data_IF_742547697168
#
_entry.id   IF_742547697168
#
_cell.length_a   1.000
_cell.length_b   1.000
_cell.length_c   1.000
_cell.angle_alpha   90.00
_cell.angle_beta   90.00
_cell.angle_gamma   90.00
#
_symmetry.space_group_name_H-M   'P 1'
#
loop_
_entity.id
_entity.type
_entity.pdbx_description
1 polymer ?
#
# COMPACT_ATOMS: atom_id res chain seq x y z
N UNK A 1 -8.20 17.34 5.31
CA UNK A 1 -7.32 16.82 6.44
C UNK A 1 -8.38 15.15 6.48
N UNK A 2 -6.66 14.24 6.68
CA UNK A 2 -7.81 12.90 7.47
C UNK A 2 -7.14 13.07 8.47
N UNK A 3 -8.56 12.60 9.54
CA UNK A 3 -8.57 12.84 10.79
C UNK A 3 -8.05 11.21 11.25
N UNK A 4 -7.20 11.05 12.37
CA UNK A 4 -6.58 9.71 13.25
C UNK A 4 -7.76 8.99 12.67
N UNK A 5 -9.03 9.04 13.21
CA UNK A 5 -9.95 7.83 12.70
C UNK A 5 -10.08 7.39 11.24
N UNK A 6 -9.53 8.27 10.16
CA UNK A 6 -9.51 8.14 8.73
C UNK A 6 -8.62 7.13 8.09
N UNK A 7 -7.32 6.97 8.91
CA UNK A 7 -6.34 5.92 9.01
C UNK A 7 -6.99 4.83 9.38
N UNK A 8 -7.40 4.58 10.52
CA UNK A 8 -7.88 3.62 11.81
C UNK A 8 -8.93 3.21 11.13
N UNK A 9 -9.99 3.74 10.54
CA UNK A 9 -10.97 3.04 10.40
C UNK A 9 -11.28 1.84 9.24
N UNK A 10 -10.10 1.61 8.78
CA UNK A 10 -9.77 -0.09 8.06
C UNK A 10 -8.95 -0.86 8.20
N UNK A 11 -9.04 -1.55 9.59
CA UNK A 11 -8.47 -2.12 10.56
C UNK A 11 -9.66 -2.99 10.27
N UNK A 12 -8.86 -3.81 8.92
CA UNK A 12 -10.17 -4.65 8.61
C UNK A 12 -9.95 -6.35 8.79
N UNK A 13 -10.62 -6.99 9.82
CA UNK A 13 -11.05 -8.30 10.01
C UNK A 13 -10.95 -8.76 8.97
N UNK A 14 -10.16 -10.33 8.75
CA UNK A 14 -10.68 -10.89 7.59
C UNK A 14 -11.88 -11.15 7.46
N UNK A 15 -12.89 -11.24 8.52
CA UNK A 15 -14.26 -11.47 8.53
C UNK A 15 -15.16 -10.40 7.65
N UNK A 16 -14.70 -8.82 7.60
CA UNK A 16 -15.45 -8.18 6.39
C UNK A 16 -14.15 -8.36 5.37
N UNK A 17 -13.68 -9.13 4.95
CA UNK A 17 -12.85 -9.31 3.41
C UNK A 17 -14.07 -9.72 2.56
N UNK A 18 -14.83 -10.25 3.23
CA UNK A 18 -16.35 -11.26 2.67
C UNK A 18 -17.00 -10.01 2.09
N UNK A 19 -17.17 -9.03 3.42
CA UNK A 19 -17.98 -7.78 2.91
C UNK A 19 -16.92 -6.36 2.10
N UNK A 20 -15.80 -6.53 1.65
CA UNK A 20 -15.77 -5.28 0.83
C UNK A 20 -15.46 -6.34 -0.37
N UNK A 21 -15.30 -7.04 -0.61
CA UNK A 21 -15.59 -7.91 -1.98
C UNK A 21 -17.30 -7.22 -2.46
N UNK A 22 -18.22 -7.19 -1.68
CA UNK A 22 -19.34 -6.81 -2.07
C UNK A 22 -19.90 -5.49 -2.72
N UNK A 23 -18.76 -4.58 -2.62
CA UNK A 23 -18.77 -3.32 -2.94
C UNK A 23 -18.59 -2.00 -4.49
N UNK A 24 -19.04 -2.95 -5.26
CA UNK A 24 -19.78 -2.07 -6.44
C UNK A 24 -19.54 -1.34 -7.71
N UNK A 25 -19.98 -2.09 -8.54
CA UNK A 25 -20.02 -1.51 -10.33
C UNK A 25 -20.84 -0.37 -10.33
N UNK A 26 -21.58 0.02 -9.72
CA UNK A 26 -21.66 1.94 -9.64
C UNK A 26 -21.11 2.87 -9.92
N UNK A 27 -19.82 2.41 -9.30
CA UNK A 27 -18.68 3.86 -9.17
C UNK A 27 -18.07 3.59 -10.75
N UNK A 28 -18.08 2.37 -11.87
CA UNK A 28 -17.83 2.85 -12.92
C UNK A 28 -18.63 3.28 -14.02
N UNK A 29 -19.86 3.68 -13.54
CA UNK A 29 -20.81 4.38 -14.52
C UNK A 29 -20.89 5.75 -14.21
N UNK A 30 -20.05 6.82 -13.06
CA UNK A 30 -20.21 7.89 -12.62
C UNK A 30 -18.54 8.81 -13.55
N UNK A 31 -19.12 9.48 -14.78
CA UNK A 31 -17.96 10.12 -15.08
C UNK A 31 -16.55 11.37 -14.01
N UNK A 32 -16.37 10.33 -12.52
CA UNK A 32 -15.39 11.09 -11.95
C UNK A 32 -14.12 10.26 -12.58
N UNK A 33 -14.17 10.41 -13.53
CA UNK A 33 -12.61 9.17 -14.03
C UNK A 33 -10.60 9.97 -13.46
N UNK A 34 -10.63 9.39 -12.01
CA UNK A 34 -9.52 9.72 -11.82
C UNK A 34 -9.15 8.28 -10.76
N UNK A 35 -10.01 7.06 -10.16
CA UNK A 35 -9.88 5.92 -9.80
C UNK A 35 -8.92 5.32 -10.49
N UNK A 36 -7.79 5.18 -10.29
CA UNK A 36 -6.22 4.29 -11.19
C UNK A 36 -7.04 2.53 -9.91
N UNK A 37 -6.42 1.66 -11.02
CA UNK A 37 -7.09 0.12 -10.26
C UNK A 37 -6.15 -0.42 -9.30
N UNK A 38 -6.17 -1.03 -8.57
CA UNK A 38 -5.81 -1.84 -7.95
C UNK A 38 -6.00 -3.51 -8.31
N UNK A 39 -5.21 -4.42 -8.84
CA UNK A 39 -5.70 -5.25 -9.70
C UNK A 39 -5.22 -6.84 -8.78
N UNK A 40 -5.74 -8.01 -8.34
CA UNK A 40 -5.41 -9.29 -7.73
C UNK A 40 -4.81 -10.12 -8.78
N UNK A 41 -3.27 -10.29 -8.49
CA UNK A 41 -2.88 -11.29 -9.37
C UNK A 41 -2.90 -12.36 -9.47
N UNK A 42 -3.83 -13.25 -8.29
CA UNK A 42 -3.85 -14.48 -8.09
C UNK A 42 -5.12 -14.38 -7.82
N UNK A 43 -5.63 -15.75 -7.53
CA UNK A 43 -7.45 -16.17 -7.34
C UNK A 43 -7.24 -15.81 -5.65
N UNK A 44 -8.53 -15.38 -5.38
CA UNK A 44 -8.90 -15.56 -3.75
C UNK A 44 -8.06 -16.38 -3.03
N UNK A 45 -8.73 -17.94 -3.07
CA UNK A 45 -8.25 -18.89 -2.37
C UNK A 45 -6.09 -18.80 -2.12
N UNK A 46 -5.53 -18.85 -3.20
CA UNK A 46 -4.08 -18.53 -3.43
C UNK A 46 -3.70 -17.16 -2.61
N UNK A 47 -4.74 -16.17 -2.61
CA UNK A 47 -4.30 -14.68 -1.73
C UNK A 47 -4.64 -14.86 -0.74
N UNK A 48 -5.61 -15.50 -0.24
CA UNK A 48 -6.15 -15.98 1.57
C UNK A 48 -4.92 -17.02 1.93
N UNK A 49 -4.59 -18.02 1.24
CA UNK A 49 -3.92 -19.62 1.87
C UNK A 49 -2.50 -18.52 2.35
N UNK A 50 -1.85 -17.82 0.93
CA UNK A 50 -0.67 -17.02 1.61
C UNK A 50 -0.89 -16.19 2.70
N UNK A 51 -2.42 -15.08 2.98
CA UNK A 51 -2.01 -14.29 3.55
C UNK A 51 -2.06 -15.48 5.44
N UNK A 52 -2.74 -16.48 5.40
CA UNK A 52 -3.02 -16.78 6.13
C UNK A 52 -1.86 -18.14 6.76
N UNK A 53 -0.96 -18.80 5.65
CA UNK A 53 -0.20 -19.37 6.31
C UNK A 53 1.29 -18.56 6.81
N UNK A 54 1.33 -17.29 6.61
CA UNK A 54 1.97 -16.67 7.41
C UNK A 54 1.80 -15.36 8.58
N UNK A 55 2.28 -16.07 9.47
CA UNK A 55 2.24 -15.54 11.01
C UNK A 55 3.05 -14.04 11.03
N UNK A 56 3.36 -13.44 10.13
CA UNK A 56 3.67 -11.96 9.65
C UNK A 56 3.15 -10.81 9.31
N UNK A 57 2.93 -9.75 9.71
CA UNK A 57 2.84 -8.54 8.80
C UNK A 57 3.36 -8.37 7.77
N UNK A 58 2.72 -7.83 6.98
CA UNK A 58 3.19 -7.25 5.17
C UNK A 58 3.21 -5.73 5.87
N UNK A 59 4.58 -5.55 5.39
CA UNK A 59 4.44 -3.63 6.25
C UNK A 59 5.85 -3.34 5.23
N UNK A 60 6.05 -2.77 4.12
CA UNK A 60 6.88 -2.32 3.78
C UNK A 60 7.66 -1.01 4.51
N UNK A 61 9.21 -1.23 5.10
CA UNK A 61 9.09 -0.58 6.23
C UNK A 61 11.03 -0.25 6.26
N UNK A 62 11.64 0.65 5.76
CA UNK A 62 12.78 1.17 5.42
C UNK A 62 13.09 2.49 6.14
N UNK A 63 14.34 2.69 6.10
CA UNK A 63 15.06 3.99 6.55
C UNK A 63 15.04 4.89 5.53
N UNK A 64 14.77 6.07 5.89
CA UNK A 64 14.77 7.30 4.95
C UNK A 64 15.92 7.85 5.42
N UNK A 65 17.17 7.46 4.32
CA UNK A 65 18.69 8.69 4.30
C UNK A 65 18.66 9.25 3.07
N UNK A 66 17.62 9.38 2.64
CA UNK A 66 17.90 10.43 1.29
C UNK A 66 16.38 11.78 0.97
N UNK A 67 15.55 11.94 1.67
CA UNK A 67 14.41 13.06 1.33
C UNK A 67 14.32 13.90 2.31
N UNK A 68 15.32 13.53 3.68
CA UNK A 68 15.00 14.88 4.38
C UNK A 68 13.62 14.80 5.02
N UNK A 69 13.06 13.81 4.76
CA UNK A 69 11.39 14.56 5.68
C UNK A 69 11.25 14.36 6.87
N UNK A 70 12.17 13.57 7.52
CA UNK A 70 12.02 13.68 9.42
C UNK A 70 11.94 14.94 9.91
N UNK A 71 11.26 15.60 10.60
CA UNK A 71 11.39 17.05 11.17
C UNK A 71 12.29 16.64 12.45
N UNK A 72 13.20 17.41 12.83
CA UNK A 72 14.12 16.92 13.80
C UNK A 72 13.09 17.65 15.34
N UNK A 73 12.01 18.32 15.29
CA UNK A 73 11.13 18.52 16.56
C UNK A 73 10.33 17.42 16.49
N UNK A 74 10.38 16.32 15.95
CA UNK A 74 10.06 15.24 16.18
C UNK A 74 10.40 14.42 17.74
N UNK A 75 11.38 14.48 17.94
CA UNK A 75 12.54 14.56 18.88
C UNK A 75 12.05 15.19 20.14
N UNK A 76 12.33 14.38 21.74
CA UNK A 76 12.79 12.89 21.38
C UNK A 76 11.44 12.10 21.30
N UNK A 77 10.22 12.69 21.12
CA UNK A 77 9.33 11.76 21.01
C UNK A 77 9.11 10.46 19.80
N UNK A 78 9.49 10.89 19.01
CA UNK A 78 9.81 10.07 17.91
C UNK A 78 11.09 9.84 17.35
N UNK A 79 11.97 9.07 17.66
CA UNK A 79 13.96 9.87 17.49
C UNK A 79 14.02 9.24 15.64
N UNK A 80 14.62 9.77 15.03
CA UNK A 80 15.66 9.53 14.19
C UNK A 80 15.54 7.92 13.45
N UNK A 81 16.30 7.55 15.06
CA UNK A 81 16.74 6.02 14.62
C UNK A 81 14.98 5.48 14.31
N UNK A 82 14.18 5.54 15.00
CA UNK A 82 12.92 5.17 14.53
C UNK A 82 11.92 4.95 13.76
N UNK A 83 12.46 6.35 12.54
CA UNK A 83 11.84 7.15 11.41
C UNK A 83 11.80 5.99 10.36
N UNK A 84 11.04 5.49 9.78
CA UNK A 84 10.68 4.65 8.88
C UNK A 84 9.98 4.91 7.59
N UNK A 85 10.05 4.56 6.27
CA UNK A 85 8.82 4.70 5.11
C UNK A 85 9.18 3.49 4.91
N UNK A 86 7.59 3.53 3.53
CA UNK A 86 7.55 2.76 3.00
C UNK A 86 6.02 2.85 2.46
N UNK A 87 5.54 1.30 1.44
CA UNK A 87 3.98 1.77 1.13
C UNK A 87 3.20 1.81 1.93
N UNK A 88 2.17 2.60 1.35
CA UNK A 88 0.87 2.89 1.84
C UNK A 88 0.37 1.96 2.07
N UNK A 89 0.68 1.09 1.24
CA UNK A 89 -0.56 -0.66 1.19
C UNK A 89 0.51 -1.56 2.18
N UNK A 90 -0.22 -2.12 3.62
CA UNK A 90 0.40 -2.44 4.55
C UNK A 90 -0.88 -3.91 4.77
N UNK A 91 -0.73 -5.24 5.13
CA UNK A 91 -1.17 -5.69 5.68
C UNK A 91 -0.80 -6.41 7.11
N UNK A 92 -1.67 -6.46 7.82
CA UNK A 92 -1.16 -6.09 9.76
C UNK A 92 -1.71 -7.62 10.16
N UNK A 93 -1.58 -8.15 11.07
CA UNK A 93 -2.16 -9.48 11.94
C UNK A 93 -2.68 -8.48 13.04
N UNK A 94 -3.87 -9.12 13.67
CA UNK A 94 -4.70 -8.54 14.60
C UNK A 94 -3.63 -7.57 15.76
N UNK A 95 -2.31 -8.52 16.20
CA UNK A 95 -1.32 -7.75 17.28
C UNK A 95 -1.12 -6.45 16.54
N UNK A 96 -0.48 -6.45 15.73
CA UNK A 96 0.10 -5.49 15.46
C UNK A 96 -1.27 -3.83 14.71
N UNK A 97 -2.65 -4.51 14.38
CA UNK A 97 -3.75 -3.52 14.24
C UNK A 97 -4.35 -2.88 15.57
N UNK A 98 -3.90 -3.56 16.97
CA UNK A 98 -4.76 -3.34 17.55
C UNK A 98 -3.42 -2.14 18.34
N UNK A 99 -2.42 -2.36 18.35
CA UNK A 99 -1.18 -1.05 18.01
C UNK A 99 -1.38 0.17 17.24
N UNK A 100 -2.04 -0.28 15.79
CA UNK A 100 -1.82 1.03 15.33
C UNK A 100 -3.76 1.71 15.78
N UNK A 101 -4.41 1.37 16.13
CA UNK A 101 -5.85 1.33 16.50
C UNK A 101 -5.33 2.75 17.72
N UNK A 102 -4.44 1.55 18.89
CA UNK A 102 -4.79 2.18 20.12
C UNK A 102 -3.59 3.62 20.15
N UNK A 103 -2.98 3.65 19.30
CA UNK A 103 -2.13 4.79 19.44
C UNK A 103 -2.34 5.86 19.72
N UNK A 104 -2.40 6.82 20.63
CA UNK A 104 -2.57 7.98 20.66
C UNK A 104 -1.19 9.15 21.69
N UNK A 105 0.07 8.27 21.33
CA UNK A 105 1.36 8.89 21.54
C UNK A 105 2.04 9.35 19.98
N UNK A 106 2.40 8.22 19.24
CA UNK A 106 3.32 8.71 17.99
C UNK A 106 2.23 9.09 17.14
N UNK A 107 0.79 9.22 16.77
CA UNK A 107 -0.02 9.97 15.67
C UNK A 107 -0.06 11.37 16.02
N UNK A 108 -0.16 11.83 17.65
CA UNK A 108 -0.18 13.11 17.95
C UNK A 108 0.66 13.95 17.19
N UNK A 109 2.24 13.79 17.41
CA UNK A 109 3.46 13.81 17.15
C UNK A 109 3.72 14.17 15.30
N UNK A 110 3.02 13.23 15.00
CA UNK A 110 2.75 13.26 13.33
C UNK A 110 1.90 14.33 12.63
N UNK A 111 0.79 14.34 13.78
CA UNK A 111 -0.13 15.30 13.14
C UNK A 111 0.09 16.84 13.54
N UNK A 112 1.22 17.27 14.33
CA UNK A 112 1.90 18.62 14.67
C UNK A 112 2.75 18.49 13.99
N UNK A 113 4.20 17.97 13.61
CA UNK A 113 4.91 18.17 13.16
C UNK A 113 5.08 17.57 11.76
N UNK A 114 4.51 16.54 11.26
CA UNK A 114 4.73 15.75 9.96
C UNK A 114 3.35 16.63 9.16
N UNK A 115 3.53 17.92 8.39
CA UNK A 115 2.93 18.62 7.41
C UNK A 115 3.54 18.13 6.17
N UNK A 116 2.49 17.91 5.09
CA UNK A 116 2.74 17.94 3.82
C UNK A 116 3.15 19.35 3.32
N UNK A 117 4.15 19.68 2.37
CA UNK A 117 4.07 20.77 2.04
C UNK A 117 3.08 20.89 0.76
N UNK A 118 2.60 22.37 0.52
CA UNK A 118 1.58 22.58 -0.43
C UNK A 118 2.09 22.61 -1.59
N UNK A 119 1.76 22.46 -2.92
CA UNK A 119 1.36 22.90 -4.27
C UNK A 119 2.26 24.30 -4.50
N UNK A 120 2.76 24.93 -5.24
CA UNK A 120 2.58 26.58 -5.25
C UNK A 120 1.92 26.95 -6.20
N UNK A 121 1.14 28.07 -5.74
CA UNK A 121 0.26 28.42 -6.43
C UNK A 121 0.49 30.09 -6.73
N UNK A 122 0.59 30.49 -7.82
CA UNK A 122 1.36 31.52 -8.67
C UNK A 122 0.24 32.77 -7.85
N UNK A 123 -0.93 32.70 -7.48
CA UNK A 123 -1.67 33.35 -6.46
C UNK A 123 -0.86 34.24 -5.19
N UNK A 124 -0.24 33.12 -4.77
CA UNK A 124 0.54 33.25 -3.38
C UNK A 124 1.71 34.12 -2.95
N UNK A 125 2.30 34.04 -4.02
CA UNK A 125 3.32 35.14 -3.84
C UNK A 125 4.60 35.03 -2.96
N UNK A 126 4.63 36.06 -2.41
CA UNK A 126 5.58 35.70 -1.08
C UNK A 126 5.28 34.95 -0.13
N UNK A 127 3.92 34.37 0.36
CA UNK A 127 3.54 33.51 0.96
C UNK A 127 3.84 31.79 0.57
N UNK A 128 4.45 31.21 -0.72
CA UNK A 128 4.86 30.43 -1.27
C UNK A 128 5.98 29.96 -0.66
N UNK A 129 7.39 31.32 -0.50
CA UNK A 129 8.49 31.12 0.46
C UNK A 129 8.02 30.98 1.55
N UNK A 130 7.60 31.15 2.47
CA UNK A 130 6.80 30.68 4.15
C UNK A 130 6.56 29.19 4.07
N UNK A 131 5.58 28.88 3.01
CA UNK A 131 5.03 27.35 2.81
C UNK A 131 6.03 26.29 2.36
N UNK A 132 6.96 26.58 1.46
CA UNK A 132 8.29 25.65 1.14
C UNK A 132 9.16 25.60 1.98
N UNK A 133 9.36 26.63 3.15
CA UNK A 133 10.44 26.03 4.48
C UNK A 133 10.18 25.22 5.14
N UNK A 134 8.34 24.84 5.08
CA UNK A 134 8.31 23.60 5.70
C UNK A 134 9.00 22.10 5.32
N UNK A 135 9.15 21.15 6.63
CA UNK A 135 9.47 19.82 5.99
C UNK A 135 8.40 19.65 5.35
N UNK A 136 8.58 18.72 4.21
CA UNK A 136 7.72 18.16 3.56
C UNK A 136 7.89 16.24 3.70
N UNK A 137 6.64 16.41 5.15
CA UNK A 137 6.85 14.99 5.45
C UNK A 137 5.22 14.25 5.06
N UNK A 138 5.51 12.87 4.68
CA UNK A 138 4.10 12.44 3.57
C UNK A 138 3.32 11.07 5.08
N UNK A 139 2.74 11.58 5.97
CA UNK A 139 2.39 10.32 6.96
C UNK A 139 1.91 8.93 6.44
N UNK A 140 1.52 9.00 5.64
CA UNK A 140 0.27 7.74 5.19
C UNK A 140 1.81 6.79 4.28
N UNK A 141 2.78 7.28 4.48
CA UNK A 141 4.23 6.56 3.87
C UNK A 141 5.39 6.77 4.70
N UNK A 142 4.62 6.64 6.04
CA UNK A 142 5.76 6.82 7.63
C UNK A 142 5.29 6.21 8.35
N UNK A 143 3.92 6.94 9.12
CA UNK A 143 3.16 6.54 10.23
C UNK A 143 2.90 4.95 11.09
N UNK A 144 2.61 4.78 10.20
CA UNK A 144 2.66 2.94 10.29
C UNK A 144 3.98 2.33 10.33
N UNK A 145 4.81 2.58 9.74
CA UNK A 145 6.01 2.28 9.61
C UNK A 145 6.98 2.67 10.91
N UNK A 146 6.71 3.58 11.22
CA UNK A 146 7.64 4.49 12.79
C UNK A 146 7.37 3.76 13.87
N UNK A 147 5.77 4.02 13.64
CA UNK A 147 5.06 3.24 14.73
C UNK A 147 5.20 1.92 15.28
N UNK A 148 5.40 0.98 14.42
CA UNK A 148 5.83 -0.39 14.75
C UNK A 148 7.40 -0.43 14.62
N UNK A 149 8.48 0.15 14.46
CA UNK A 149 9.34 0.45 14.70
C UNK A 149 9.85 0.91 16.04
N UNK A 150 8.66 1.57 16.63
CA UNK A 150 8.99 2.25 17.83
C UNK A 150 8.49 1.49 18.89
N UNK A 151 7.70 0.37 18.93
CA UNK A 151 7.57 -0.72 19.61
C UNK A 151 8.58 -2.22 18.91
N UNK A 152 9.55 -1.69 18.28
CA UNK A 152 10.53 -3.02 18.00
C UNK A 152 9.92 -4.15 17.42
N UNK A 153 8.56 -3.64 16.72
CA UNK A 153 8.26 -5.11 16.16
C UNK A 153 9.01 -5.38 14.66
N UNK A 154 10.21 -4.74 14.52
CA UNK A 154 10.76 -4.61 12.77
C UNK A 154 10.91 -6.10 12.67
N UNK A 155 11.53 -6.97 13.87
CA UNK A 155 11.64 -8.52 13.55
C UNK A 155 10.20 -9.71 13.39
N UNK A 156 9.11 -8.81 13.78
CA UNK A 156 7.77 -9.66 13.20
C UNK A 156 7.39 -9.32 12.07
N UNK A 157 7.72 -8.16 11.21
CA UNK A 157 7.61 -8.06 10.09
C UNK A 157 7.87 -8.77 9.10
N UNK A 158 7.32 -9.27 7.86
CA UNK A 158 7.87 -9.13 6.56
C UNK A 158 7.79 -7.68 6.40
N UNK A 159 9.26 -7.18 6.04
CA UNK A 159 9.48 -5.87 5.75
C UNK A 159 9.37 -5.37 4.29
N UNK A 160 8.69 -5.78 3.70
CA UNK A 160 7.83 -5.54 2.09
C UNK A 160 6.53 -5.87 2.08
N UNK A 161 5.87 -4.54 0.97
CA UNK A 161 4.59 -5.19 0.72
C UNK A 161 4.27 -6.10 -0.34
N UNK A 162 2.72 -6.72 0.09
CA UNK A 162 2.17 -7.82 -1.32
C UNK A 162 1.62 -6.83 -2.35
N UNK A 163 1.93 -5.25 -2.58
CA UNK A 163 1.37 -4.84 -3.51
C UNK A 163 2.47 -3.95 -4.53
N UNK A 164 2.88 -4.65 -5.62
CA UNK A 164 3.29 -4.05 -6.93
C UNK A 164 3.21 -2.54 -6.98
N UNK A 165 4.25 -1.74 -7.79
CA UNK A 165 3.79 -0.71 -7.66
C UNK A 165 5.48 -0.27 -8.67
N UNK A 166 5.20 0.10 -10.16
CA UNK A 166 5.90 0.29 -11.19
C UNK A 166 6.26 2.21 -11.29
N UNK A 167 7.43 2.03 -10.83
CA UNK A 167 8.27 3.47 -10.68
C UNK A 167 9.41 3.67 -11.48
N UNK A 168 9.05 4.96 -12.31
CA UNK A 168 10.18 5.37 -13.22
C UNK A 168 11.67 6.49 -12.46
N UNK A 169 12.57 4.89 -12.17
CA UNK A 169 13.92 5.66 -11.33
C UNK A 169 14.53 6.40 -12.93
N UNK A 170 14.55 6.93 -13.81
CA UNK A 170 15.27 7.13 -14.76
C UNK A 170 14.88 8.54 -15.35
N UNK A 171 14.34 9.29 -14.64
CA UNK A 171 13.72 10.63 -15.16
C UNK A 171 15.18 11.51 -13.84
N UNK A 172 15.77 12.03 -14.86
CA UNK A 172 16.43 13.00 -14.10
C UNK A 172 16.26 14.60 -13.22
N UNK A 173 15.07 15.02 -13.80
CA UNK A 173 14.45 16.45 -14.11
C UNK A 173 13.21 16.04 -13.11
N UNK A 174 13.52 16.74 -11.48
CA UNK A 174 12.62 17.16 -10.19
C UNK A 174 11.30 17.63 -10.95
N UNK A 175 10.48 18.36 -12.17
CA UNK A 175 9.46 18.56 -12.25
C UNK A 175 8.71 16.90 -13.30
N UNK A 176 9.56 16.12 -13.60
CA UNK A 176 8.91 15.02 -14.45
C UNK A 176 8.90 13.42 -13.54
N UNK A 177 9.99 13.96 -11.93
CA UNK A 177 9.73 12.66 -10.87
C UNK A 177 8.77 12.75 -11.10
N UNK A 178 8.05 11.35 -10.99
CA UNK A 178 6.38 10.86 -10.67
C UNK A 178 6.52 11.22 -9.01
N UNK A 179 6.07 11.90 -8.12
CA UNK A 179 5.45 11.25 -7.27
C UNK A 179 4.10 10.50 -6.81
N UNK A 180 4.27 9.40 -8.02
CA UNK A 180 3.36 8.74 -8.13
C UNK A 180 3.73 7.87 -9.09
N UNK A 181 3.70 6.33 -8.81
CA UNK A 181 3.49 5.02 -9.11
C UNK A 181 3.17 5.38 -10.92
N UNK A 182 4.17 4.78 -11.79
CA UNK A 182 3.62 5.08 -13.46
C UNK A 182 2.21 4.43 -13.09
N UNK A 183 1.13 4.57 -13.98
CA UNK A 183 -0.25 3.99 -15.01
C UNK A 183 0.09 2.86 -15.88
N UNK A 184 -0.42 1.65 -15.46
CA UNK A 184 -0.46 0.70 -16.44
C UNK A 184 -1.59 1.29 -17.63
N UNK A 185 -1.02 1.46 -19.04
CA UNK A 185 -2.15 1.82 -20.03
C UNK A 185 -2.28 0.35 -20.70
N UNK A 186 -3.14 -0.03 -21.41
CA UNK A 186 -4.03 -1.22 -22.29
C UNK A 186 -2.98 -1.84 -22.57
N UNK A 187 -1.58 -1.19 -23.08
CA UNK A 187 -0.80 -1.93 -23.65
C UNK A 187 0.65 -2.60 -23.02
N UNK A 188 0.08 -1.68 -21.84
CA UNK A 188 1.46 -2.03 -20.70
C UNK A 188 0.72 -3.18 -19.78
N UNK A 189 -0.41 -4.07 -20.10
CA UNK A 189 -1.34 -4.87 -19.17
C UNK A 189 -1.03 -5.98 -19.81
N UNK A 190 -0.38 -6.52 -20.26
CA UNK A 190 -0.36 -7.62 -21.32
C UNK A 190 0.13 -8.72 -20.64
N UNK A 191 0.42 -10.61 -20.36
CA UNK A 191 0.04 -11.15 -20.23
C UNK A 191 1.81 -11.80 -19.85
N UNK A 192 2.21 -11.17 -20.56
CA UNK A 192 4.41 -11.12 -20.37
C UNK A 192 4.37 -10.07 -19.23
N UNK A 193 3.90 -8.83 -19.51
CA UNK A 193 4.04 -7.92 -18.47
C UNK A 193 3.81 -8.36 -16.55
N UNK A 194 2.42 -9.34 -16.65
CA UNK A 194 2.18 -9.71 -16.11
C UNK A 194 2.16 -10.83 -15.01
N UNK A 195 3.02 -11.63 -16.12
CA UNK A 195 4.12 -12.76 -15.67
C UNK A 195 5.10 -12.46 -15.16
N UNK A 196 5.84 -11.09 -15.24
CA UNK A 196 7.39 -10.39 -14.85
C UNK A 196 6.37 -10.18 -13.44
N UNK A 197 6.12 -9.32 -13.54
CA UNK A 197 5.14 -9.26 -11.28
C UNK A 197 5.29 -10.61 -11.19
N UNK A 198 4.31 -11.20 -11.52
CA UNK A 198 4.17 -12.52 -10.49
C UNK A 198 5.69 -13.48 -10.33
N UNK A 199 6.35 -13.37 -11.53
CA UNK A 199 7.54 -14.19 -11.36
C UNK A 199 8.65 -13.29 -10.21
N UNK A 200 8.31 -11.94 -9.83
CA UNK A 200 9.07 -11.36 -8.53
C UNK A 200 9.46 -12.45 -7.39
N UNK A 201 10.71 -12.72 -7.11
CA UNK A 201 10.80 -13.22 -5.80
C UNK A 201 11.89 -12.72 -4.47
N UNK A 202 12.26 -11.46 -4.98
CA UNK A 202 12.70 -10.42 -4.08
C UNK A 202 12.62 -9.19 -4.28
N UNK A 203 12.87 -7.99 -3.24
CA UNK A 203 12.91 -6.68 -3.59
C UNK A 203 14.14 -5.95 -3.05
N UNK A 204 14.50 -5.23 -3.11
CA UNK A 204 16.07 -4.50 -3.28
C UNK A 204 15.21 -3.23 -2.86
N UNK A 205 16.10 -2.66 -1.14
CA UNK A 205 15.91 -1.69 -1.00
C UNK A 205 17.61 -0.86 -0.57
N UNK A 206 17.66 0.36 -1.72
CA UNK A 206 18.75 0.66 -1.67
C UNK A 206 18.99 1.37 -0.48
N UNK A 207 18.14 1.92 0.17
CA UNK A 207 18.76 2.78 1.42
C UNK A 207 19.69 1.96 2.77
N UNK A 208 19.23 0.79 2.69
CA UNK A 208 19.54 -0.16 3.53
C UNK A 208 20.73 -1.37 3.07
N UNK A 209 20.84 -1.10 1.69
CA UNK A 209 21.80 -2.27 0.80
C UNK A 209 21.09 -3.56 1.44
N UNK A 210 19.85 -3.83 1.67
CA UNK A 210 18.76 -4.71 1.67
C UNK A 210 17.97 -5.61 1.03
N UNK A 211 18.66 -6.80 0.40
CA UNK A 211 17.45 -7.76 -0.33
C UNK A 211 16.27 -8.39 0.49
N UNK A 212 15.19 -8.21 0.18
CA UNK A 212 14.35 -8.89 1.36
C UNK A 212 13.84 -10.23 0.11
N UNK A 213 14.20 -11.15 0.88
CA UNK A 213 13.73 -12.43 0.06
C UNK A 213 12.14 -13.06 0.18
N UNK A 214 11.26 -13.14 -0.81
CA UNK A 214 9.87 -13.82 -0.60
C UNK A 214 10.28 -15.08 -0.13
N UNK A 215 9.96 -15.13 0.97
CA UNK A 215 10.00 -16.84 1.33
C UNK A 215 8.33 -16.96 2.30
N UNK A 216 8.43 -18.62 2.34
CA UNK A 216 7.13 -19.14 3.26
C UNK A 216 7.72 -20.21 3.72
N UNK A 217 7.76 -20.93 4.69
CA UNK A 217 8.27 -22.03 5.30
C UNK A 217 9.94 -22.24 4.51
N UNK A 218 10.99 -20.92 4.64
CA UNK A 218 12.03 -21.25 3.52
C UNK A 218 11.76 -22.03 2.19
N UNK A 219 10.64 -21.79 1.57
CA UNK A 219 10.46 -22.23 0.25
C UNK A 219 10.33 -20.63 -0.34
N UNK A 220 11.08 -20.28 -1.53
CA UNK A 220 10.45 -19.10 -2.56
C UNK A 220 9.25 -18.96 -3.04
N UNK A 221 8.54 -17.80 -2.55
CA UNK A 221 7.08 -17.38 -3.31
C UNK A 221 7.39 -15.91 -3.92
N UNK A 222 5.99 -15.83 -5.04
CA UNK A 222 5.83 -14.33 -4.86
C UNK A 222 5.90 -13.66 -4.62
N UNK A 223 6.93 -12.00 -4.16
CA UNK A 223 6.46 -11.21 -3.38
C UNK A 223 5.34 -10.57 -3.32
N UNK A 224 4.20 -10.40 -4.60
CA UNK A 224 2.94 -9.06 -4.77
C UNK A 224 2.11 -10.42 -5.40
N UNK A 225 0.93 -10.08 -4.38
CA UNK A 225 -0.61 -10.55 -4.59
C UNK A 225 -1.24 -9.31 -5.55
N UNK A 226 -0.87 -8.61 -5.20
CA UNK A 226 -1.30 -7.48 -6.24
C UNK A 226 -0.99 -6.40 -6.67
N UNK A 227 -1.04 -5.44 -8.03
CA UNK A 227 -0.69 -4.47 -8.60
C UNK A 227 -1.28 -3.35 -8.88
N UNK A 228 -0.63 -2.44 -8.87
CA UNK A 228 -0.77 -0.74 -9.21
C UNK A 228 -0.14 -0.01 -9.96
N UNK A 229 -0.53 0.73 -10.84
CA UNK A 229 -1.66 1.52 -11.06
C UNK A 229 -2.39 1.16 -12.60
N UNK A 230 -3.51 0.82 -12.82
CA UNK A 230 -4.09 0.53 -13.67
C UNK A 230 -5.14 1.36 -14.18
N UNK A 231 -5.05 1.63 -15.39
CA UNK A 231 -6.41 2.84 -16.18
C UNK A 231 -6.97 1.68 -16.38
N UNK A 232 -8.41 2.27 -16.75
CA UNK A 232 -9.33 1.57 -16.87
C UNK A 232 -9.87 0.60 -17.75
N UNK A 233 -8.43 1.05 -19.10
CA UNK A 233 -8.20 0.21 -20.22
C UNK A 233 -7.50 -1.08 -19.99
N UNK A 234 -6.14 -0.65 -19.40
CA UNK A 234 -5.44 -1.83 -18.71
C UNK A 234 -6.63 -2.72 -17.57
N UNK A 235 -7.16 -2.67 -17.12
CA UNK A 235 -8.27 -3.49 -16.39
C UNK A 235 -9.03 -4.15 -17.05
N UNK A 236 -9.90 -3.42 -17.65
CA UNK A 236 -10.72 -4.19 -18.71
C UNK A 236 -9.33 -5.49 -19.48
N UNK A 237 -8.49 -5.18 -20.07
CA UNK A 237 -7.69 -5.94 -20.78
C UNK A 237 -7.72 -7.45 -19.81
N UNK A 238 -6.98 -7.43 -18.78
CA UNK A 238 -6.66 -7.93 -17.40
C UNK A 238 -8.23 -8.71 -16.87
N UNK A 239 -9.10 -8.33 -17.48
CA UNK A 239 -10.85 -8.85 -17.12
C UNK A 239 -10.65 -9.95 -18.70
N UNK A 240 -10.65 -9.80 -19.55
CA UNK A 240 -10.74 -10.07 -20.61
C UNK A 240 -9.55 -11.39 -21.06
N UNK A 241 -8.54 -11.02 -20.85
CA UNK A 241 -7.80 -11.98 -21.17
C UNK A 241 -7.11 -13.19 -20.28
N UNK A 242 -8.13 -12.82 -19.20
CA UNK A 242 -8.49 -14.31 -18.04
C UNK A 242 -6.97 -14.11 -17.29
N UNK A 243 -6.37 -13.08 -16.75
CA UNK A 243 -5.25 -12.86 -15.83
C UNK A 243 -5.42 -13.91 -14.73
N UNK A 244 -6.56 -13.90 -14.04
CA UNK A 244 -6.73 -14.34 -13.11
C UNK A 244 -7.57 -15.86 -13.51
N UNK A 245 -7.06 -17.41 -13.15
CA UNK A 245 -8.04 -18.12 -13.94
C UNK A 245 -9.10 -18.77 -14.08
N UNK A 246 -9.92 -19.00 -15.16
CA UNK A 246 -10.79 -19.17 -15.54
C UNK A 246 -11.72 -20.22 -14.91
N UNK A 247 -11.37 -20.27 -13.54
CA UNK A 247 -12.48 -21.54 -12.87
C UNK A 247 -14.31 -20.91 -12.78
N UNK A 248 -14.47 -19.75 -12.98
CA UNK A 248 -15.80 -19.19 -13.23
C UNK A 248 -16.50 -20.02 -13.80
N UNK A 249 -17.19 -21.05 -13.33
CA UNK A 249 -18.26 -22.11 -14.19
C UNK A 249 -19.39 -20.94 -14.72
N UNK A 250 -19.73 -21.44 -16.12
CA UNK A 250 -20.70 -20.42 -16.35
C UNK A 250 -22.67 -20.23 -16.30
N UNK A 251 -22.98 -20.39 -14.95
CA UNK A 251 -23.91 -20.76 -14.58
C UNK A 251 -24.91 -19.63 -13.67
N UNK A 252 -23.85 -18.47 -13.15
CA UNK A 252 -24.24 -17.24 -12.68
C UNK A 252 -23.61 -16.09 -12.98
N UNK A 253 -24.03 -15.78 -14.57
CA UNK A 253 -23.32 -14.75 -15.34
C UNK A 253 -23.41 -13.31 -14.48
N UNK A 254 -24.43 -12.88 -13.56
CA UNK A 254 -24.69 -11.44 -13.56
C UNK A 254 -24.71 -11.35 -11.80
N UNK A 255 -23.81 -12.64 -11.29
CA UNK A 255 -24.04 -12.00 -9.16
C UNK A 255 -22.65 -11.62 -8.86
N UNK A 256 -21.64 -12.63 -9.90
CA UNK A 256 -20.18 -12.07 -8.75
C UNK A 256 -19.64 -11.37 -9.99
N UNK A 257 -20.02 -10.69 -10.39
CA UNK A 257 -19.00 -9.55 -11.28
C UNK A 257 -19.18 -8.23 -10.40
N UNK A 258 -20.12 -8.20 -9.67
CA UNK A 258 -20.23 -6.83 -8.86
C UNK A 258 -19.22 -6.26 -8.00
N UNK A 259 -18.36 -6.84 -7.68
CA UNK A 259 -17.64 -6.93 -6.30
C UNK A 259 -15.91 -6.94 -6.45
N UNK A 260 -15.90 -5.95 -7.27
CA UNK A 260 -14.12 -5.79 -7.50
C UNK A 260 -13.82 -4.57 -7.36
N UNK A 261 -14.30 -3.69 -6.31
CA UNK A 261 -13.05 -2.18 -6.50
C UNK A 261 -13.51 -1.68 -4.97
N UNK A 262 -12.52 -1.79 -3.43
CA UNK A 262 -12.14 -0.79 -2.93
C UNK A 262 -11.09 -1.13 -2.67
N UNK A 263 -10.27 -1.66 -3.66
CA UNK A 263 -8.32 -1.50 -3.08
C UNK A 263 -7.76 -0.01 -3.47
N UNK A 264 -8.68 0.76 -3.64
CA UNK A 264 -8.21 2.41 -3.55
C UNK A 264 -8.10 2.79 -2.66
N UNK A 265 -8.89 2.37 -1.61
CA UNK A 265 -8.88 3.06 0.23
C UNK A 265 -8.27 1.87 1.31
N UNK A 266 -6.52 2.20 0.63
CA UNK A 266 -6.38 1.78 1.92
C UNK A 266 -6.26 0.33 2.95
N UNK A 267 -6.09 -0.97 1.85
CA UNK A 267 -6.57 -2.16 2.49
C UNK A 267 -5.68 -2.16 4.02
N UNK A 268 -5.80 -2.33 5.17
CA UNK A 268 -5.48 -3.04 6.14
C UNK A 268 -5.78 -4.55 6.52
N UNK A 269 -5.71 -5.64 5.81
CA UNK A 269 -5.97 -6.57 6.41
C UNK A 269 -5.14 -7.37 7.29
N UNK A 270 -6.43 -7.71 8.25
CA UNK A 270 -6.34 -8.04 10.07
C UNK A 270 -6.01 -9.66 9.73
N UNK A 271 -5.45 -10.41 10.34
CA UNK A 271 -4.66 -11.79 10.97
C UNK A 271 -5.57 -12.17 11.01
N UNK A 272 -6.59 -13.03 11.95
CA UNK A 272 -6.53 -13.45 13.26
C UNK A 272 -7.25 -15.14 12.76
N UNK A 273 -7.26 -15.68 14.11
CA UNK A 273 -7.67 -17.42 13.89
C UNK A 273 -9.04 -17.17 14.38
N UNK A 274 -10.15 -18.16 13.99
CA UNK A 274 -11.26 -18.23 13.84
C UNK A 274 -12.30 -18.92 15.47
N UNK A 275 -10.62 -19.24 16.47
CA UNK A 275 -10.80 -20.22 17.35
C UNK A 275 -10.14 -20.23 18.06
N UNK A 276 -10.53 -18.80 19.06
CA UNK A 276 -10.09 -18.65 20.07
C UNK A 276 -11.28 -17.81 21.30
N UNK A 277 -12.20 -19.02 21.71
CA UNK A 277 -12.94 -18.66 22.75
C UNK A 277 -12.00 -19.37 23.96
#
# INVERSE_FOLDING_TARGET
MLNSLQIVQYVVALETVYATYLLDFSLMNHERAYIKICFPLYNFSFIYNYLMASPRSFVDSFLDKKDGRYNPKMSPYIPMSKWRKGSQWITLIRKHAEVVADDDAVFPVFKIFCKRRPPLEASKGKKNMKLQKQHNCIPDEHYVQTLLAMYDFDGELERRTITYTEWNESVTNMEKKGWHPITFSYADAGPVQIKRIKDIRNVYYASEYRTEWCRSNSTLVTCFLFARKFSRGAAMRLLNEGAVSRNFKSSTTAFQMNTMCRCCWRCMVLKGNLNAE
#
